data_IF_920956515036
#
_entry.id   IF_920956515036
#
_cell.length_a   1.000
_cell.length_b   1.000
_cell.length_c   1.000
_cell.angle_alpha   90.00
_cell.angle_beta   90.00
_cell.angle_gamma   90.00
#
_symmetry.space_group_name_H-M   'P 1'
#
loop_
_entity.id
_entity.type
_entity.pdbx_description
1 polymer ?
#
# COMPACT_ATOMS: atom_id res chain seq x y z
N UNK A 1 26.61 -2.15 -18.42
CA UNK A 1 26.08 -3.22 -17.43
C UNK A 1 25.15 -4.61 -17.76
N UNK A 2 25.29 -5.33 -18.21
CA UNK A 2 23.67 -6.19 -18.34
C UNK A 2 23.82 -6.84 -17.31
N UNK A 3 22.27 -6.41 -16.19
CA UNK A 3 21.49 -7.45 -14.84
C UNK A 3 21.10 -8.66 -15.55
N UNK A 4 21.88 -9.57 -15.08
CA UNK A 4 20.92 -10.75 -14.69
C UNK A 4 19.41 -10.63 -14.58
N UNK A 5 18.40 -11.52 -15.04
CA UNK A 5 17.43 -11.33 -14.43
C UNK A 5 17.04 -12.65 -13.27
N UNK A 6 16.37 -12.15 -12.57
CA UNK A 6 16.49 -12.99 -10.87
C UNK A 6 15.51 -14.24 -10.95
N UNK A 7 14.26 -13.69 -11.80
CA UNK A 7 13.00 -14.71 -12.64
C UNK A 7 12.88 -14.62 -14.14
N UNK A 8 12.67 -15.82 -14.12
CA UNK A 8 12.31 -15.85 -15.69
C UNK A 8 10.89 -15.49 -16.09
N UNK A 9 10.22 -15.18 -17.24
CA UNK A 9 8.94 -15.04 -17.58
C UNK A 9 8.13 -15.83 -17.15
N UNK A 10 8.08 -16.90 -17.68
CA UNK A 10 7.22 -18.06 -16.56
C UNK A 10 7.52 -18.15 -15.41
N UNK A 11 8.34 -17.65 -14.52
CA UNK A 11 8.56 -17.87 -12.87
C UNK A 11 7.43 -16.42 -12.58
N UNK A 12 7.45 -15.52 -13.23
CA UNK A 12 6.88 -13.94 -12.92
C UNK A 12 6.09 -14.58 -13.19
N UNK A 13 5.06 -14.75 -14.72
CA UNK A 13 3.80 -15.06 -14.35
C UNK A 13 2.97 -16.18 -14.09
N UNK A 14 3.85 -17.61 -13.52
CA UNK A 14 3.56 -18.20 -12.55
C UNK A 14 3.05 -17.35 -11.47
N UNK A 15 3.90 -16.39 -10.87
CA UNK A 15 3.50 -15.82 -9.22
C UNK A 15 2.41 -15.19 -9.59
N UNK A 16 2.04 -14.20 -11.06
CA UNK A 16 0.91 -13.69 -10.72
C UNK A 16 -0.68 -14.73 -10.74
N UNK A 17 -0.34 -15.74 -11.34
CA UNK A 17 -1.56 -17.25 -11.25
C UNK A 17 -1.50 -17.47 -10.26
N UNK A 18 -0.40 -17.87 -9.40
CA UNK A 18 -0.64 -17.59 -7.96
C UNK A 18 -1.25 -16.53 -7.09
N UNK A 19 -1.28 -16.08 -7.10
CA UNK A 19 -1.56 -14.54 -6.40
C UNK A 19 -2.96 -14.61 -6.38
N UNK A 20 -4.15 -14.02 -5.36
CA UNK A 20 -4.91 -14.53 -5.00
C UNK A 20 -5.30 -13.57 -4.09
N UNK A 21 -7.23 -13.27 -4.28
CA UNK A 21 -7.36 -12.45 -2.98
C UNK A 21 -7.85 -13.38 -1.91
N UNK A 22 -7.17 -13.84 -0.78
CA UNK A 22 -7.53 -15.07 0.21
C UNK A 22 -8.23 -14.33 1.27
N UNK A 23 -9.09 -15.03 1.32
CA UNK A 23 -10.34 -15.00 2.25
C UNK A 23 -10.76 -16.09 3.18
N UNK A 24 -9.88 -17.33 3.47
CA UNK A 24 -9.52 -17.83 4.73
C UNK A 24 -7.95 -17.86 4.80
N UNK A 25 -7.45 -17.87 6.32
CA UNK A 25 -6.52 -18.63 6.56
C UNK A 25 -6.69 -19.23 7.38
N UNK A 26 -5.27 -20.36 7.88
CA UNK A 26 -4.94 -20.93 8.75
C UNK A 26 -4.09 -20.64 9.93
N UNK A 27 -5.22 -20.44 10.89
CA UNK A 27 -4.87 -19.19 12.36
C UNK A 27 -3.56 -20.57 12.53
N UNK A 28 -3.08 -21.31 12.77
CA UNK A 28 -2.22 -22.13 13.47
C UNK A 28 -0.87 -21.67 12.47
N UNK A 29 -0.83 -21.59 11.70
CA UNK A 29 0.30 -21.07 10.61
C UNK A 29 0.65 -19.61 11.00
N UNK A 30 1.53 -19.06 11.61
CA UNK A 30 2.05 -17.92 11.31
C UNK A 30 3.29 -17.50 10.55
N UNK A 31 3.51 -16.64 9.67
CA UNK A 31 4.56 -15.92 8.98
C UNK A 31 5.77 -15.70 9.36
N UNK A 32 6.91 -16.54 9.29
CA UNK A 32 8.46 -15.93 9.84
C UNK A 32 8.59 -14.17 10.07
N UNK A 33 8.85 -13.87 10.47
CA UNK A 33 9.25 -12.41 11.06
C UNK A 33 10.35 -12.47 9.93
N UNK A 34 11.19 -12.58 9.15
CA UNK A 34 12.30 -12.76 8.12
C UNK A 34 11.31 -12.32 7.09
N UNK A 35 10.22 -13.19 7.23
CA UNK A 35 9.32 -13.48 5.62
C UNK A 35 8.64 -12.18 5.80
N UNK A 36 7.91 -11.71 6.79
CA UNK A 36 7.04 -10.54 6.75
C UNK A 36 7.56 -9.25 7.09
N UNK A 37 8.98 -9.28 7.22
CA UNK A 37 9.89 -7.42 7.09
C UNK A 37 10.34 -7.73 6.04
N UNK A 38 10.42 -8.68 4.85
CA UNK A 38 10.76 -8.77 3.72
C UNK A 38 9.39 -8.07 3.00
N UNK A 39 8.19 -8.48 3.05
CA UNK A 39 6.86 -8.06 2.39
C UNK A 39 6.88 -6.26 3.21
N UNK A 40 7.63 -6.38 4.25
CA UNK A 40 7.51 -4.64 4.62
C UNK A 40 8.39 -3.96 3.65
N UNK A 41 9.66 -4.51 4.25
CA UNK A 41 10.70 -3.91 2.90
C UNK A 41 10.62 -3.86 1.23
N UNK A 42 9.47 -4.19 0.82
CA UNK A 42 8.73 -4.36 -0.93
C UNK A 42 7.68 -3.48 -0.37
N UNK A 43 7.58 -2.78 0.20
CA UNK A 43 6.38 -1.63 0.49
C UNK A 43 7.22 -0.46 0.29
N UNK A 44 7.75 -0.47 1.75
CA UNK A 44 8.76 0.74 1.90
C UNK A 44 9.70 0.84 0.42
N UNK A 45 10.11 0.23 -0.34
CA UNK A 45 11.24 0.36 -1.44
C UNK A 45 10.36 0.23 -2.22
N UNK A 46 9.45 0.51 -2.29
CA UNK A 46 7.85 0.89 -3.96
C UNK A 46 8.58 2.57 -4.30
N UNK A 47 8.43 2.38 -5.77
CA UNK A 47 8.33 4.04 -6.21
C UNK A 47 7.13 4.62 -5.95
N UNK A 48 7.33 6.15 -5.70
CA UNK A 48 5.47 6.70 -5.77
C UNK A 48 6.57 8.20 -6.67
N UNK A 49 4.85 8.58 -6.71
CA UNK A 49 4.95 9.54 -7.76
C UNK A 49 6.18 11.03 -7.07
N UNK A 50 7.08 11.57 -7.88
CA UNK A 50 7.71 12.25 -7.46
C UNK A 50 8.92 11.84 -6.20
N UNK A 51 8.88 10.68 -5.81
CA UNK A 51 9.37 10.08 -4.66
C UNK A 51 8.67 10.36 -3.42
N UNK A 52 7.98 10.82 -3.58
CA UNK A 52 7.43 11.47 -2.46
C UNK A 52 6.97 10.71 -0.99
N UNK A 53 6.87 9.36 -0.98
CA UNK A 53 6.31 8.06 -0.33
C UNK A 53 6.11 8.59 1.21
N UNK A 54 4.25 8.94 0.45
CA UNK A 54 3.36 9.40 1.81
C UNK A 54 2.67 8.32 2.20
N UNK A 55 3.31 7.56 2.90
CA UNK A 55 2.79 6.27 3.33
C UNK A 55 3.19 5.92 4.72
N UNK A 56 2.48 5.15 5.58
CA UNK A 56 2.91 4.76 7.03
C UNK A 56 2.15 3.27 6.94
N UNK A 57 2.92 2.08 7.45
CA UNK A 57 2.32 0.71 7.49
C UNK A 57 2.64 0.68 8.66
N UNK A 58 0.64 -0.01 9.43
CA UNK A 58 0.27 -0.05 10.53
C UNK A 58 0.38 -1.22 10.75
N UNK A 59 0.93 -1.89 11.58
CA UNK A 59 1.16 -3.84 11.86
C UNK A 59 -0.06 -3.95 12.42
N UNK A 60 -1.00 -4.21 12.54
CA UNK A 60 -2.09 -4.04 13.76
C UNK A 60 -2.59 -5.91 13.95
N UNK A 61 -1.57 -5.93 14.81
CA UNK A 61 -1.22 -7.30 15.48
C UNK A 61 -2.29 -7.72 16.95
N UNK A 62 -2.71 -6.75 17.27
CA UNK A 62 -3.57 -6.25 18.82
C UNK A 62 -4.86 -6.99 18.70
N UNK A 63 -5.51 -7.84 19.09
CA UNK A 63 -6.49 -8.90 18.70
C UNK A 63 -8.21 -8.18 18.98
N UNK A 64 -7.95 -6.77 20.55
CA UNK A 64 -8.87 -6.04 20.46
C UNK A 64 -9.11 -5.01 19.31
N UNK A 65 -7.85 -4.25 18.95
CA UNK A 65 -8.42 -3.86 17.75
C UNK A 65 -8.80 -4.42 16.50
N UNK A 66 -8.22 -5.68 16.18
CA UNK A 66 -8.97 -6.81 14.99
C UNK A 66 -10.31 -7.01 15.39
N UNK A 67 -10.63 -7.44 16.40
CA UNK A 67 -12.42 -7.15 16.95
C UNK A 67 -13.21 -5.85 16.36
N UNK A 68 -12.78 -4.56 17.18
CA UNK A 68 -12.90 -3.72 16.49
C UNK A 68 -13.19 -3.03 15.36
N UNK A 69 -12.34 -3.64 14.67
CA UNK A 69 -12.07 -3.47 13.09
C UNK A 69 -12.98 -4.19 12.27
N UNK A 70 -13.18 -5.05 12.65
CA UNK A 70 -14.33 -6.45 12.42
C UNK A 70 -15.50 -5.58 11.22
N UNK A 71 -16.58 -5.52 12.52
CA UNK A 71 -17.15 -5.04 12.23
C UNK A 71 -18.07 -4.02 10.98
N UNK A 72 -16.72 -2.58 11.32
CA UNK A 72 -16.47 -1.94 10.47
C UNK A 72 -16.31 -2.23 9.04
N UNK A 73 -15.49 -3.41 8.73
CA UNK A 73 -14.55 -4.11 7.85
C UNK A 73 -14.84 -5.10 7.01
N UNK A 74 -16.44 -5.01 6.75
CA UNK A 74 -16.95 -6.10 5.26
C UNK A 74 -15.83 -6.95 4.73
N UNK A 75 -15.18 -6.57 3.98
CA UNK A 75 -13.98 -6.77 3.13
C UNK A 75 -13.47 -7.81 3.61
N UNK A 76 -12.88 -8.16 5.47
CA UNK A 76 -12.20 -8.76 5.96
C UNK A 76 -12.52 -9.58 7.07
N UNK A 77 -14.35 -9.56 7.06
CA UNK A 77 -14.70 -9.97 7.80
C UNK A 77 -15.15 -11.34 8.61
N UNK A 78 -14.46 -12.28 7.39
CA UNK A 78 -14.29 -13.65 6.88
C UNK A 78 -12.70 -13.49 7.93
N UNK A 79 -11.46 -13.06 7.37
CA UNK A 79 -10.49 -13.47 8.00
C UNK A 79 -9.79 -12.86 8.87
N UNK A 80 -9.91 -11.56 9.32
CA UNK A 80 -9.21 -10.72 10.19
C UNK A 80 -8.85 -11.50 11.43
N UNK A 81 -9.45 -12.67 11.70
CA UNK A 81 -9.25 -13.13 13.30
C UNK A 81 -8.03 -13.97 12.60
N UNK A 82 -7.88 -14.92 11.54
CA UNK A 82 -7.16 -15.87 11.36
C UNK A 82 -5.90 -15.55 11.02
N UNK A 83 -6.22 -14.31 9.84
CA UNK A 83 -4.67 -13.83 9.53
C UNK A 83 -3.38 -13.92 10.49
N UNK A 84 -2.55 -14.39 9.86
CA UNK A 84 -1.27 -14.12 10.50
C UNK A 84 -0.86 -12.50 10.94
N UNK A 85 -1.01 -11.64 9.64
CA UNK A 85 -0.87 -10.43 10.12
C UNK A 85 -1.53 -9.59 8.93
N UNK A 86 -2.18 -8.37 9.87
CA UNK A 86 -3.42 -7.14 9.77
C UNK A 86 -2.12 -5.94 9.31
N UNK A 87 -2.25 -5.32 7.79
CA UNK A 87 -1.12 -4.08 7.90
C UNK A 87 -2.54 -3.35 7.39
N UNK A 88 -2.68 -2.03 7.93
CA UNK A 88 -2.78 -0.83 7.53
C UNK A 88 -2.46 -0.02 7.07
N UNK A 89 -2.53 0.52 5.78
CA UNK A 89 -1.73 1.62 5.02
C UNK A 89 -2.40 2.91 4.98
N UNK A 90 -1.54 4.03 5.55
CA UNK A 90 -2.14 5.03 5.75
C UNK A 90 -1.75 6.30 4.78
N UNK A 91 -2.23 7.17 4.66
CA UNK A 91 -2.20 8.23 3.43
C UNK A 91 -1.51 9.19 4.31
N UNK A 92 -0.47 10.10 3.97
CA UNK A 92 -0.25 11.83 4.39
C UNK A 92 -1.55 12.53 3.86
N UNK A 93 -1.96 13.13 4.83
CA UNK A 93 -3.41 13.80 4.69
C UNK A 93 -2.36 15.59 3.54
N UNK A 94 -1.97 16.35 4.36
CA UNK A 94 -1.71 16.85 3.56
C UNK A 94 -0.11 16.71 3.05
N UNK A 95 -0.06 16.33 1.99
CA UNK A 95 1.41 15.83 0.99
C UNK A 95 1.46 17.02 -0.11
N UNK A 96 1.46 17.97 0.03
CA UNK A 96 1.79 19.25 -0.82
C UNK A 96 2.66 20.04 -0.23
N UNK A 97 3.37 20.63 -1.62
CA UNK A 97 4.85 21.02 -2.21
C UNK A 97 5.38 22.26 -0.81
N UNK A 98 4.07 22.90 -0.32
CA UNK A 98 4.69 23.99 0.88
C UNK A 98 4.11 23.44 2.34
N UNK A 99 4.64 22.40 2.08
CA UNK A 99 4.36 21.61 3.81
C UNK A 99 5.82 21.04 4.16
N UNK A 100 6.04 20.71 5.77
CA UNK A 100 7.02 20.22 6.22
C UNK A 100 7.15 18.83 5.33
N UNK A 101 6.36 18.54 5.56
CA UNK A 101 6.23 16.61 4.36
C UNK A 101 7.16 17.05 3.21
N UNK A 102 7.40 17.75 2.63
CA UNK A 102 8.12 18.04 1.42
C UNK A 102 9.35 18.92 1.82
N UNK A 103 9.58 19.31 2.99
CA UNK A 103 10.48 19.77 3.48
C UNK A 103 11.65 18.84 3.62
N UNK A 104 11.05 17.51 4.25
CA UNK A 104 11.82 16.47 5.04
C UNK A 104 12.47 15.30 3.59
N UNK A 105 11.33 15.68 2.47
CA UNK A 105 12.09 15.15 1.33
C UNK A 105 13.23 15.49 0.53
N UNK A 106 13.01 17.30 0.44
CA UNK A 106 14.05 18.02 0.34
C UNK A 106 14.87 17.80 0.88
N UNK A 107 15.40 17.87 1.93
CA UNK A 107 16.33 17.36 3.41
C UNK A 107 17.37 15.96 2.82
N UNK A 108 16.16 14.95 2.89
CA UNK A 108 16.29 13.33 2.69
C UNK A 108 17.55 13.37 1.33
N UNK A 109 17.29 14.06 0.48
CA UNK A 109 17.66 14.14 -0.85
C UNK A 109 19.27 15.02 -0.91
N UNK A 110 19.35 15.65 0.38
CA UNK A 110 20.90 16.26 0.24
C UNK A 110 20.51 17.83 -0.35
N UNK A 111 19.37 18.25 -0.77
CA UNK A 111 19.46 19.50 -1.74
C UNK A 111 19.49 20.99 -0.38
N UNK A 112 19.93 21.61 -0.57
CA UNK A 112 20.26 22.64 -0.23
C UNK A 112 20.03 24.07 -0.70
N UNK A 113 20.03 25.22 -0.24
CA UNK A 113 19.86 26.91 -1.06
C UNK A 113 19.72 26.43 -2.30
N UNK A 114 19.92 27.09 -3.40
CA UNK A 114 19.52 27.27 -4.93
C UNK A 114 18.60 25.86 -5.01
N UNK A 115 18.97 24.63 -5.12
CA UNK A 115 18.73 23.76 -5.32
C UNK A 115 17.67 23.12 -4.78
N UNK A 116 17.85 23.18 -3.47
CA UNK A 116 16.36 23.24 -2.17
C UNK A 116 15.01 23.94 -2.98
N UNK A 117 15.23 25.43 -3.23
CA UNK A 117 14.49 26.10 -4.03
C UNK A 117 13.93 25.50 -5.48
N UNK A 118 15.11 25.59 -6.19
CA UNK A 118 14.38 24.64 -7.27
C UNK A 118 13.17 23.67 -7.54
N UNK A 119 14.09 22.47 -6.68
CA UNK A 119 13.10 21.23 -6.25
C UNK A 119 12.13 21.86 -5.54
N UNK A 120 11.83 22.82 -4.79
CA UNK A 120 9.92 23.41 -4.20
C UNK A 120 9.30 23.77 -5.51
N UNK A 121 10.21 24.46 -5.91
CA UNK A 121 9.17 25.11 -7.56
C UNK A 121 8.78 24.11 -8.67
N UNK A 122 9.69 23.04 -8.93
CA UNK A 122 9.19 21.63 -9.65
C UNK A 122 8.52 21.37 -8.88
N UNK A 123 7.61 21.15 -7.55
CA UNK A 123 7.02 19.99 -6.99
C UNK A 123 5.85 20.62 -6.95
N UNK A 124 6.04 22.63 -6.73
CA UNK A 124 4.54 23.11 -7.19
C UNK A 124 3.94 23.09 -8.12
N UNK A 125 5.30 23.31 -9.53
CA UNK A 125 4.20 23.30 -10.64
C UNK A 125 3.76 22.13 -10.93
N UNK A 126 4.43 20.94 -10.69
CA UNK A 126 3.79 19.83 -10.46
C UNK A 126 2.13 19.34 -9.91
N UNK A 127 2.28 20.04 -8.54
CA UNK A 127 1.19 19.51 -7.94
C UNK A 127 -0.45 20.90 -8.61
N UNK A 128 0.25 21.94 -8.60
CA UNK A 128 -0.30 23.13 -9.39
C UNK A 128 -1.19 23.07 -10.74
N UNK A 129 -0.54 22.35 -11.45
CA UNK A 129 -0.41 22.98 -12.88
C UNK A 129 -0.41 21.31 -13.77
N UNK A 130 0.49 21.06 -13.48
CA UNK A 130 0.63 19.29 -14.71
C UNK A 130 -0.11 18.28 -13.90
N UNK A 131 -0.20 17.80 -12.41
CA UNK A 131 -1.14 17.57 -12.04
C UNK A 131 -2.59 17.78 -11.07
N UNK A 132 -2.86 18.84 -11.12
CA UNK A 132 -3.78 19.53 -10.55
C UNK A 132 -4.42 19.21 -9.67
N UNK A 133 -3.86 18.70 -8.31
CA UNK A 133 -4.15 17.83 -7.24
C UNK A 133 -4.59 19.28 -6.29
N UNK A 134 -4.03 20.46 -6.21
CA UNK A 134 -4.48 20.80 -4.97
C UNK A 134 -5.98 21.78 -5.11
N UNK A 135 -6.85 21.24 -5.62
CA UNK A 135 -8.05 21.77 -5.94
C UNK A 135 -9.15 21.76 -4.66
N UNK A 136 -8.47 20.74 -3.78
CA UNK A 136 -8.85 20.23 -1.89
C UNK A 136 -8.11 19.79 -1.39
N UNK A 137 -8.84 19.88 0.04
CA UNK A 137 -7.87 18.75 0.84
C UNK A 137 -7.73 16.96 0.49
N UNK A 138 -8.68 16.58 -0.03
CA UNK A 138 -9.53 15.42 -0.72
C UNK A 138 -8.85 15.23 -1.90
N UNK A 139 -8.64 15.98 -2.58
CA UNK A 139 -7.37 15.82 -4.24
C UNK A 139 -6.39 15.65 -3.92
N UNK A 140 -5.82 16.30 -2.82
CA UNK A 140 -4.24 15.96 -2.09
C UNK A 140 -4.10 14.52 -1.72
N UNK A 141 -4.81 13.81 -0.57
CA UNK A 141 -5.38 12.50 -0.48
C UNK A 141 -5.56 11.65 -0.88
N UNK A 142 -6.09 11.95 -1.85
CA UNK A 142 -6.42 10.60 -3.06
C UNK A 142 -5.32 10.52 -3.86
N UNK A 143 -4.32 11.33 -4.19
CA UNK A 143 -3.30 11.49 -4.82
C UNK A 143 -2.07 10.66 -4.02
N UNK A 144 -2.42 10.85 -2.92
CA UNK A 144 -1.32 10.45 -1.98
C UNK A 144 -1.75 8.83 -1.83
N UNK A 145 -2.84 8.21 -1.76
CA UNK A 145 -3.41 7.23 -1.65
C UNK A 145 -3.22 6.63 -2.46
N UNK A 146 -3.31 7.10 -4.26
CA UNK A 146 -2.63 6.47 -5.28
C UNK A 146 -1.57 5.63 -4.91
N UNK A 147 -0.57 6.47 -4.31
CA UNK A 147 0.93 5.74 -4.03
C UNK A 147 0.96 4.64 -3.42
N UNK A 148 0.15 4.71 -2.50
CA UNK A 148 -0.01 3.54 -1.46
C UNK A 148 -0.78 2.21 -2.04
N UNK A 149 -1.37 2.30 -3.01
CA UNK A 149 -1.85 1.15 -4.08
C UNK A 149 -0.31 0.53 -4.74
N UNK A 150 0.69 1.41 -5.16
CA UNK A 150 1.38 0.11 -5.71
C UNK A 150 2.61 -0.21 -4.40
N UNK A 151 2.87 0.29 -3.44
CA UNK A 151 3.54 -0.18 -2.03
C UNK A 151 2.53 -1.38 -1.81
N UNK A 152 1.18 -1.67 -1.61
CA UNK A 152 -0.14 -2.35 -1.49
C UNK A 152 0.44 -3.53 -2.53
N UNK A 153 0.44 -3.37 -4.08
CA UNK A 153 0.43 -4.40 -5.08
C UNK A 153 1.95 -5.28 -4.98
N UNK A 154 2.93 -3.89 -4.25
CA UNK A 154 4.69 -4.47 -4.26
C UNK A 154 4.59 -5.95 -2.93
N UNK A 155 3.75 -5.53 -1.84
CA UNK A 155 3.63 -5.89 -0.62
C UNK A 155 3.28 -7.40 -0.53
N UNK A 156 1.67 -7.78 -1.87
CA UNK A 156 1.34 -8.58 -2.10
C UNK A 156 1.98 -9.76 -3.20
N UNK A 157 2.64 -8.94 -3.59
CA UNK A 157 3.69 -9.22 -4.91
C UNK A 157 5.24 -11.41 -3.94
N UNK A 158 5.53 -9.46 -2.80
CA UNK A 158 6.62 -10.03 -2.23
C UNK A 158 6.16 -11.50 -1.46
N UNK A 159 4.78 -11.25 -0.82
CA UNK A 159 4.51 -12.58 -0.07
C UNK A 159 3.67 -13.31 -1.30
N UNK A 160 3.42 -13.59 -2.33
CA UNK A 160 3.41 -14.46 -3.16
C UNK A 160 4.62 -15.48 -3.69
N UNK A 161 5.16 -13.96 -3.94
CA UNK A 161 7.07 -15.04 -4.34
C UNK A 161 7.87 -15.74 -3.12
N UNK A 162 7.23 -15.28 -1.73
CA UNK A 162 7.51 -16.12 -0.55
C UNK A 162 6.72 -17.53 -0.38
N UNK A 163 5.41 -17.90 -0.65
CA UNK A 163 4.44 -18.55 -0.84
C UNK A 163 3.60 -18.26 0.43
N UNK A 164 3.59 -16.94 0.58
CA UNK A 164 1.95 -16.37 1.60
C UNK A 164 1.07 -15.56 0.95
N UNK A 165 -0.29 -15.91 1.14
CA UNK A 165 -1.01 -15.47 0.64
C UNK A 165 -1.14 -14.00 1.27
N UNK A 166 -2.16 -13.48 0.53
CA UNK A 166 -3.03 -11.92 1.28
C UNK A 166 -4.33 -11.66 0.79
N UNK A 167 -4.56 -10.69 1.19
CA UNK A 167 -6.37 -10.42 0.44
C UNK A 167 -6.02 -8.58 0.76
N UNK A 168 -6.37 -8.01 -0.51
CA UNK A 168 -6.36 -6.34 -0.32
C UNK A 168 -7.75 -6.00 0.26
N UNK A 169 -7.98 -5.02 0.98
CA UNK A 169 -9.51 -4.81 1.60
C UNK A 169 -9.38 -2.97 1.47
N UNK A 170 -10.81 -2.72 0.79
CA UNK A 170 -11.23 -1.63 0.51
C UNK A 170 -12.61 -1.43 1.11
N UNK A 171 -13.15 -2.71 1.41
CA UNK A 171 -14.48 -2.50 1.73
C UNK A 171 -14.07 -2.46 3.59
N UNK A 172 -14.39 -1.18 3.96
CA UNK A 172 -14.82 -0.82 5.30
C UNK A 172 -15.14 0.66 5.22
N UNK A 173 -15.66 1.07 6.41
CA UNK A 173 -16.50 2.32 6.86
C UNK A 173 -14.79 3.55 7.14
N UNK A 174 -14.80 3.84 5.91
CA UNK A 174 -13.32 4.99 6.11
C UNK A 174 -13.68 5.78 7.25
N UNK A 175 -14.61 6.01 8.01
CA UNK A 175 -14.89 7.12 8.91
C UNK A 175 -14.48 6.27 10.08
N UNK A 176 -14.84 5.40 10.12
CA UNK A 176 -14.86 4.26 11.26
C UNK A 176 -13.85 3.71 11.76
N UNK A 177 -13.36 3.74 10.73
CA UNK A 177 -11.57 2.77 11.02
C UNK A 177 -10.88 3.90 11.59
N UNK A 178 -10.76 4.82 10.75
CA UNK A 178 -10.06 6.14 11.19
C UNK A 178 -9.90 6.30 13.01
N UNK A 179 -11.43 6.93 13.07
CA UNK A 179 -11.72 6.92 14.60
C UNK A 179 -11.53 5.97 15.22
N UNK A 180 -11.11 4.87 14.85
CA UNK A 180 -10.87 4.00 15.88
C UNK A 180 -9.38 3.62 16.07
N UNK A 181 -8.80 3.45 14.91
CA UNK A 181 -7.41 3.02 15.00
C UNK A 181 -6.96 4.68 15.53
N UNK A 182 -7.29 6.24 15.25
CA UNK A 182 -6.81 7.13 15.49
C UNK A 182 -7.11 7.63 17.18
N UNK A 183 -8.12 6.87 17.71
CA UNK A 183 -8.90 7.05 19.33
C UNK A 183 -8.07 6.19 19.89
N UNK A 184 -7.40 4.68 19.19
CA UNK A 184 -6.90 4.37 20.19
C UNK A 184 -4.83 4.54 19.79
N UNK A 185 -4.37 5.89 19.30
CA UNK A 185 -3.03 6.74 19.30
C UNK A 185 -2.35 5.99 18.58
N UNK A 186 -3.79 5.43 17.61
CA UNK A 186 -2.09 4.68 16.28
C UNK A 186 -1.48 5.41 15.58
N UNK A 187 -2.49 6.70 15.17
CA UNK A 187 -1.78 7.75 14.35
C UNK A 187 -2.56 8.75 14.47
N UNK A 188 -1.82 9.92 14.42
CA UNK A 188 -2.16 11.46 13.99
C UNK A 188 -3.39 12.04 12.97
N UNK A 189 -4.58 11.98 13.55
CA UNK A 189 -5.35 11.64 12.47
C UNK A 189 -5.58 13.18 12.19
N UNK A 190 -5.09 14.17 12.35
CA UNK A 190 -4.65 15.42 11.28
C UNK A 190 -3.83 15.37 10.31
N UNK A 191 -3.02 14.53 10.23
CA UNK A 191 -1.42 14.24 9.20
C UNK A 191 -1.77 13.25 8.43
N UNK A 192 -3.04 11.98 8.97
CA UNK A 192 -2.78 10.92 8.12
C UNK A 192 -4.43 10.63 8.33
N UNK A 193 -4.70 9.49 6.75
CA UNK A 193 -6.00 8.79 6.93
C UNK A 193 -5.53 7.20 6.20
N UNK A 194 -6.62 6.46 6.58
CA UNK A 194 -6.39 4.78 6.02
C UNK A 194 -6.86 5.34 4.85
N UNK A 195 -5.91 4.59 3.96
CA UNK A 195 -6.61 4.13 2.31
C UNK A 195 -6.75 2.57 2.19
N UNK A 196 -6.17 1.93 2.87
CA UNK A 196 -6.36 0.65 2.33
C UNK A 196 -5.63 0.00 3.40
N UNK A 197 -6.22 -1.45 3.84
CA UNK A 197 -5.46 -2.84 4.23
C UNK A 197 -5.33 -3.55 3.55
N UNK A 198 -4.61 -4.47 4.37
CA UNK A 198 -3.87 -6.12 4.02
C UNK A 198 -4.32 -7.07 5.07
N UNK A 199 -4.71 -8.17 4.70
CA UNK A 199 -4.55 -9.17 5.37
C UNK A 199 -3.00 -10.08 4.61
N UNK A 200 -2.55 -11.15 5.74
CA UNK A 200 -1.28 -11.81 5.26
C UNK A 200 -1.65 -13.06 6.11
N UNK A 201 -1.36 -14.06 5.57
CA UNK A 201 -1.75 -15.57 5.84
C UNK A 201 -1.33 -16.79 4.90
N UNK A 202 -1.96 -18.06 5.33
CA UNK A 202 -1.22 -18.92 4.73
C UNK A 202 -3.29 -19.46 4.60
N UNK A 203 -3.38 -19.67 2.82
CA UNK A 203 -4.46 -20.49 2.45
C UNK A 203 -4.79 -21.42 3.21
N UNK A 204 -6.34 -21.63 3.39
CA UNK A 204 -6.85 -23.31 3.92
C UNK A 204 -7.55 -23.91 2.43
N UNK A 205 -7.87 -22.91 1.59
CA UNK A 205 -8.76 -23.72 0.51
C UNK A 205 -8.05 -23.36 -1.29
N UNK A 206 -8.09 -24.28 -2.02
CA UNK A 206 -7.84 -23.56 -2.79
C UNK A 206 -8.15 -22.47 -4.12
N UNK A 207 -7.31 -21.94 -4.84
CA UNK A 207 -7.61 -20.44 -5.44
C UNK A 207 -8.38 -21.22 -6.68
N UNK A 208 -9.66 -19.98 -6.56
CA UNK A 208 -10.60 -20.49 -8.45
C UNK A 208 -9.49 -19.67 -9.41
N UNK A 209 -9.83 -20.22 -10.80
CA UNK A 209 -9.04 -19.87 -11.98
C UNK A 209 -9.32 -18.21 -11.87
N UNK A 210 -8.74 -17.23 -12.39
CA UNK A 210 -8.32 -16.17 -12.52
C UNK A 210 -9.63 -16.00 -13.77
N UNK A 211 -10.45 -15.16 -13.57
CA UNK A 211 -11.38 -14.36 -14.86
C UNK A 211 -10.64 -13.08 -14.79
N UNK A 212 -10.08 -13.26 -16.34
CA UNK A 212 -9.97 -11.53 -16.90
C UNK A 212 -9.80 -11.16 -18.06
N UNK A 213 -10.10 -9.98 -18.28
CA UNK A 213 -10.28 -9.58 -20.14
C UNK A 213 -8.98 -9.94 -20.96
N UNK A 214 -9.48 -10.63 -22.29
CA UNK A 214 -8.29 -11.04 -23.05
C UNK A 214 -7.10 -9.91 -23.29
N UNK A 215 -6.08 -10.23 -23.57
CA UNK A 215 -5.14 -9.36 -23.72
C UNK A 215 -5.27 -8.01 -24.45
N UNK A 216 -5.74 -8.70 -25.68
CA UNK A 216 -6.58 -7.56 -26.82
C UNK A 216 -7.22 -6.83 -26.20
N UNK A 217 -8.15 -7.00 -25.04
CA UNK A 217 -8.66 -5.69 -24.80
C UNK A 217 -8.47 -4.86 -24.17
N UNK A 218 -6.99 -5.14 -23.47
CA UNK A 218 -6.38 -4.28 -22.35
C UNK A 218 -5.27 -3.33 -22.85
N UNK A 219 -4.55 -4.27 -23.73
CA UNK A 219 -3.08 -3.69 -24.27
C UNK A 219 -3.70 -3.49 -25.90
N UNK A 220 -3.03 -1.74 -26.09
CA UNK A 220 -3.56 -1.67 -27.61
C UNK A 220 -1.77 -0.92 -27.85
N UNK A 221 -1.14 -1.73 -29.15
CA UNK A 221 0.21 -1.22 -29.59
C UNK A 221 -0.24 0.19 -30.57
N UNK A 222 0.24 0.84 -30.61
CA UNK A 222 0.59 1.97 -31.03
C UNK A 222 1.74 2.17 -31.62
N UNK A 223 1.72 1.86 -33.50
CA UNK A 223 3.26 1.91 -33.76
C UNK A 223 3.18 3.05 -34.74
#
# INVERSE_FOLDING_TARGET
MSIKPILTAEQLTALWQRRAATRAYDPAKKIPDSDFEAILQAGRLSPSSVGSEPWQFLVVQNRELRAQLKPVSWGMATQVDDASHLVVILAKKNARYDSPFFDDIIARRGFTGEAAEAARAKYARFQIHDADILASERSVFDWACKQTYIAMANMMTAAAALGIDSCPIEGFDYAEVNRILAGAGCFDAQEWGVSVMLTFGYRTANIKPKSRKPIEEVVRWIR
#
